data_IF_562626170092
#
_entry.id   IF_562626170092
#
_cell.length_a   1.000
_cell.length_b   1.000
_cell.length_c   1.000
_cell.angle_alpha   90.00
_cell.angle_beta   90.00
_cell.angle_gamma   90.00
#
_symmetry.space_group_name_H-M   'P 1'
#
loop_
_entity.id
_entity.type
_entity.pdbx_description
1 polymer ?
#
# COMPACT_ATOMS: atom_id res chain seq x y z
N UNK A 1 -8.47 -12.67 -0.72
CA UNK A 1 -7.06 -12.10 -0.92
C UNK A 1 -6.24 -12.66 -0.38
N UNK A 2 -5.56 -13.48 -1.14
CA UNK A 2 -4.38 -14.15 -1.09
C UNK A 2 -2.94 -13.58 -0.54
N UNK A 3 -2.72 -14.30 0.29
CA UNK A 3 -1.54 -13.80 1.24
C UNK A 3 -0.26 -14.30 1.60
N UNK A 4 1.19 -14.44 0.96
CA UNK A 4 2.30 -14.31 0.66
C UNK A 4 2.63 -13.66 1.75
N UNK A 5 2.44 -13.89 3.07
CA UNK A 5 3.59 -13.03 4.10
C UNK A 5 4.14 -13.65 5.06
N UNK A 6 5.39 -13.46 5.08
CA UNK A 6 6.56 -14.27 5.90
C UNK A 6 6.42 -13.41 7.76
N UNK A 7 5.74 -12.23 7.53
CA UNK A 7 6.27 -11.69 8.67
C UNK A 7 4.81 -11.02 9.39
N UNK A 8 4.92 -11.31 10.83
CA UNK A 8 4.09 -11.12 11.69
C UNK A 8 3.98 -9.18 11.30
N UNK A 9 4.79 -8.57 10.95
CA UNK A 9 4.96 -7.20 10.61
C UNK A 9 4.07 -6.37 9.76
N UNK A 10 4.21 -7.11 8.32
CA UNK A 10 3.54 -6.77 7.38
C UNK A 10 2.19 -7.01 7.43
N UNK A 11 2.13 -8.65 8.46
CA UNK A 11 0.72 -8.95 8.00
C UNK A 11 -0.29 -7.80 9.53
N UNK A 12 0.47 -7.09 10.24
CA UNK A 12 -0.33 -6.29 11.42
C UNK A 12 -0.39 -5.22 10.91
N UNK A 13 0.29 -4.46 10.59
CA UNK A 13 0.39 -3.15 9.40
C UNK A 13 -0.65 -3.46 8.00
N UNK A 14 -1.15 -4.35 7.49
CA UNK A 14 -2.06 -4.78 6.92
C UNK A 14 -3.35 -4.91 7.59
N UNK A 15 -3.58 -5.38 8.65
CA UNK A 15 -4.70 -5.91 9.50
C UNK A 15 -5.26 -4.35 9.91
N UNK A 16 -4.01 -3.62 10.54
CA UNK A 16 -4.85 -2.01 10.77
C UNK A 16 -4.89 -1.31 9.62
N UNK A 17 -4.32 -1.36 8.48
CA UNK A 17 -5.07 -0.32 7.31
C UNK A 17 -5.79 -1.10 6.71
N UNK A 18 -6.33 -2.04 6.56
CA UNK A 18 -7.68 -2.40 6.34
C UNK A 18 -8.85 -2.37 7.40
N UNK A 19 -8.64 -1.97 8.34
CA UNK A 19 -9.56 -1.82 9.61
C UNK A 19 -9.72 -0.17 9.51
N UNK A 20 -8.73 0.46 9.02
CA UNK A 20 -8.65 2.22 8.88
C UNK A 20 -9.47 2.37 8.04
N UNK A 21 -9.34 1.96 6.59
CA UNK A 21 -9.68 2.07 5.41
C UNK A 21 -11.41 1.48 5.35
N UNK A 22 -11.76 0.46 6.12
CA UNK A 22 -13.10 -0.18 6.09
C UNK A 22 -13.88 0.68 6.45
N UNK A 23 -13.72 1.96 7.23
CA UNK A 23 -14.61 3.15 7.41
C UNK A 23 -14.97 3.88 6.38
N UNK A 24 -14.33 3.70 5.69
CA UNK A 24 -14.72 4.60 4.03
C UNK A 24 -15.56 3.80 2.60
N UNK A 25 -14.92 2.37 2.97
CA UNK A 25 -15.52 1.38 1.73
C UNK A 25 -15.78 -0.23 2.69
N UNK A 26 -16.13 -1.03 2.20
CA UNK A 26 -16.68 -2.01 1.99
C UNK A 26 -15.63 -3.08 1.72
N UNK A 27 -14.91 -3.44 2.66
CA UNK A 27 -14.14 -3.87 2.53
C UNK A 27 -14.62 -5.66 2.82
N UNK A 28 -14.35 -6.78 1.36
CA UNK A 28 -14.89 -7.83 1.47
C UNK A 28 -13.16 -8.71 1.15
N UNK A 29 -13.20 -9.87 1.15
CA UNK A 29 -12.54 -10.79 1.07
C UNK A 29 -12.36 -11.10 -0.72
N UNK A 30 -11.05 -10.62 -1.34
CA UNK A 30 -10.54 -10.69 -2.82
C UNK A 30 -10.80 -8.84 -3.49
N UNK A 31 -11.12 -8.30 -2.44
CA UNK A 31 -11.52 -6.68 -2.85
C UNK A 31 -10.09 -5.92 -3.44
N UNK A 32 -9.20 -6.70 -2.51
CA UNK A 32 -7.16 -6.35 -3.20
C UNK A 32 -7.04 -7.36 -3.75
N UNK A 33 -5.72 -7.12 -5.14
CA UNK A 33 -5.09 -8.25 -5.00
C UNK A 33 -4.50 -9.36 -4.34
N UNK A 34 -3.36 -10.05 -4.84
CA UNK A 34 -2.39 -10.76 -4.46
C UNK A 34 -1.75 -10.17 -3.82
N UNK A 35 -0.95 -10.23 -2.16
CA UNK A 35 -0.20 -9.73 -1.56
C UNK A 35 0.95 -10.58 -1.04
N UNK A 36 2.23 -9.84 -1.82
CA UNK A 36 3.58 -10.70 -1.48
C UNK A 36 4.31 -9.86 -0.58
N UNK A 37 5.08 -10.47 0.14
CA UNK A 37 6.34 -9.64 1.28
C UNK A 37 7.70 -10.42 0.32
N UNK A 38 8.66 -9.76 0.22
CA UNK A 38 10.02 -9.90 -0.08
C UNK A 38 10.75 -8.97 -0.88
N UNK A 39 11.86 -8.84 -0.89
CA UNK A 39 13.11 -8.17 -1.10
C UNK A 39 12.51 -7.87 -2.61
N UNK A 40 12.61 -6.29 -3.19
CA UNK A 40 12.22 -5.67 -3.99
C UNK A 40 13.40 -4.68 -4.68
N UNK A 41 13.97 -4.73 -5.72
CA UNK A 41 14.93 -4.28 -6.27
C UNK A 41 14.88 -2.66 -6.29
N UNK A 42 15.29 -1.80 -5.63
CA UNK A 42 15.36 -0.08 -5.12
C UNK A 42 13.84 0.44 -5.12
N UNK A 43 13.03 -0.62 -4.74
CA UNK A 43 11.43 0.17 -3.95
C UNK A 43 11.33 -0.84 -3.02
N UNK A 44 10.54 0.19 -2.31
CA UNK A 44 9.82 -0.17 -0.87
C UNK A 44 8.30 -1.19 -1.05
N UNK A 45 7.90 -0.85 -1.93
CA UNK A 45 6.29 -1.17 -2.42
C UNK A 45 6.26 -1.18 -3.92
N UNK A 46 5.31 -2.00 -4.31
CA UNK A 46 4.87 -1.88 -6.14
C UNK A 46 3.40 -2.47 -6.09
N UNK A 47 3.21 -2.15 -6.88
CA UNK A 47 2.01 -2.76 -7.35
C UNK A 47 2.31 -3.04 -9.07
N UNK A 48 1.93 -4.52 -9.27
CA UNK A 48 2.40 -5.45 -10.72
C UNK A 48 1.15 -5.04 -11.52
N UNK A 49 1.28 -5.08 -13.09
CA UNK A 49 0.15 -4.68 -13.98
C UNK A 49 -1.37 -5.63 -13.65
N UNK A 50 -0.88 -7.15 -13.02
CA UNK A 50 -2.30 -7.72 -12.43
C UNK A 50 -2.57 -7.07 -11.38
N UNK A 51 -2.27 -6.41 -10.90
CA UNK A 51 -3.02 -5.58 -9.47
C UNK A 51 -2.43 -6.25 -7.71
N UNK A 52 -1.39 -7.33 -8.48
CA UNK A 52 -0.87 -8.16 -7.09
C UNK A 52 0.29 -6.90 -6.37
N UNK A 53 0.17 -6.60 -5.16
CA UNK A 53 1.01 -5.71 -4.32
C UNK A 53 2.01 -6.67 -3.53
N UNK A 54 3.39 -5.85 -3.44
CA UNK A 54 4.34 -6.31 -3.51
C UNK A 54 5.24 -5.67 -2.39
N UNK A 55 5.66 -6.03 -1.24
CA UNK A 55 6.26 -5.32 0.20
C UNK A 55 7.25 -5.64 0.23
N UNK A 56 7.99 -4.55 0.64
CA UNK A 56 9.53 -5.24 1.28
C UNK A 56 9.69 -4.48 3.04
N UNK A 57 8.97 -5.59 3.56
CA UNK A 57 8.92 -5.49 4.89
C UNK A 57 10.51 -4.73 6.21
N UNK A 58 11.34 -5.45 5.37
CA UNK A 58 12.84 -4.86 5.70
C UNK A 58 13.36 -3.72 5.67
N UNK A 59 12.94 -3.16 4.42
CA UNK A 59 12.87 -1.53 4.03
C UNK A 59 11.81 -0.72 5.20
N UNK A 60 10.74 -1.32 4.77
CA UNK A 60 9.40 -0.46 5.52
C UNK A 60 10.07 -0.58 6.66
N UNK A 61 10.74 -1.33 7.80
CA UNK A 61 11.09 -1.66 9.36
C UNK A 61 12.17 -0.29 9.82
N UNK A 62 12.36 0.37 8.55
CA UNK A 62 13.02 1.35 9.05
C UNK A 62 12.09 3.03 9.10
N UNK A 63 11.18 2.86 8.79
CA UNK A 63 10.52 4.28 9.24
C UNK A 63 9.80 4.09 10.25
N UNK A 64 8.64 4.67 10.93
CA UNK A 64 8.09 4.83 11.83
C UNK A 64 7.06 4.14 11.42
N UNK A 65 6.18 3.74 12.10
CA UNK A 65 4.87 2.15 11.74
C UNK A 65 3.49 3.86 11.19
N UNK A 66 3.35 4.39 11.18
CA UNK A 66 2.60 5.19 10.98
C UNK A 66 3.51 5.45 9.66
N UNK A 67 4.25 5.66 8.95
CA UNK A 67 5.04 6.20 7.42
C UNK A 67 4.52 4.63 6.63
N UNK A 68 5.20 3.51 7.94
CA UNK A 68 4.83 2.14 6.43
C UNK A 68 3.36 1.87 6.59
N UNK A 69 2.74 2.10 7.57
CA UNK A 69 1.08 2.36 6.90
C UNK A 69 0.73 2.56 6.08
N UNK A 70 1.11 4.01 6.09
CA UNK A 70 0.72 5.11 4.73
C UNK A 70 1.70 4.65 3.62
N UNK A 71 2.40 3.72 3.29
CA UNK A 71 3.35 3.39 2.50
C UNK A 71 2.23 1.97 1.65
N UNK A 72 1.50 1.40 2.66
CA UNK A 72 0.35 0.31 2.39
C UNK A 72 -0.56 0.70 2.13
N UNK A 73 -1.54 1.95 2.70
CA UNK A 73 -2.30 2.78 2.06
C UNK A 73 -2.65 3.31 0.85
N UNK A 74 -0.99 3.76 0.19
CA UNK A 74 -0.65 4.13 -0.72
C UNK A 74 -0.58 3.44 -1.65
N UNK A 75 -0.16 2.02 -1.44
CA UNK A 75 -0.48 0.67 -2.65
C UNK A 75 -1.67 0.29 -3.22
N UNK A 76 -2.79 0.55 -2.11
CA UNK A 76 -4.23 0.47 -1.73
C UNK A 76 -5.01 0.80 -2.66
N UNK A 77 -4.45 2.28 -2.46
CA UNK A 77 -4.81 3.60 -3.00
C UNK A 77 -4.57 3.17 -4.96
N UNK A 78 -3.36 3.29 -5.08
CA UNK A 78 -3.33 2.60 -6.62
C UNK A 78 -4.15 1.19 -7.10
N UNK A 79 -4.13 0.11 -6.15
CA UNK A 79 -4.69 -0.97 -6.75
C UNK A 79 -7.06 -0.14 -6.90
N UNK A 80 -7.05 0.59 -6.11
CA UNK A 80 -8.46 0.73 -5.73
C UNK A 80 -8.84 0.85 -7.07
N UNK A 81 -7.83 2.57 -7.19
CA UNK A 81 -8.12 3.63 -8.46
C UNK A 81 -7.87 2.76 -9.76
N UNK A 82 -7.31 1.54 -10.01
CA UNK A 82 -7.27 1.00 -10.86
C UNK A 82 -5.65 1.20 -11.75
N UNK A 83 -5.14 1.70 -11.21
CA UNK A 83 -4.00 2.25 -11.69
C UNK A 83 -3.02 1.60 -12.13
N UNK A 84 -2.94 0.11 -11.12
CA UNK A 84 -2.21 -0.97 -12.26
C UNK A 84 -2.21 -1.24 -13.38
N UNK A 85 -3.65 -0.93 -14.33
CA UNK A 85 -4.06 -1.44 -15.38
C UNK A 85 -3.82 0.25 -16.03
N UNK A 86 -2.82 1.05 -15.96
CA UNK A 86 -2.23 2.32 -16.75
C UNK A 86 -0.56 1.70 -16.83
N UNK A 87 -0.51 2.72 -17.89
CA UNK A 87 0.92 2.13 -18.45
C UNK A 87 2.23 2.86 -17.62
N UNK A 88 3.03 2.25 -16.64
CA UNK A 88 4.46 3.40 -16.76
C UNK A 88 4.05 3.97 -15.86
N UNK A 89 4.93 5.45 -14.91
CA UNK A 89 4.83 5.88 -14.22
C UNK A 89 3.95 7.18 -14.32
N UNK A 90 2.79 7.72 -13.59
CA UNK A 90 2.40 9.00 -14.42
C UNK A 90 1.95 9.56 -12.98
N UNK A 91 2.45 10.92 -12.75
CA UNK A 91 2.76 12.04 -11.39
C UNK A 91 0.91 11.89 -11.22
N UNK A 92 0.06 12.03 -12.00
CA UNK A 92 -1.46 12.47 -11.49
C UNK A 92 -1.93 11.04 -10.95
N UNK A 93 -1.60 9.82 -10.99
CA UNK A 93 -1.91 8.44 -10.14
C UNK A 93 -1.17 8.65 -9.12
N UNK A 94 0.07 9.19 -9.31
CA UNK A 94 0.64 9.27 -7.55
C UNK A 94 -0.06 10.14 -6.61
N UNK A 95 -0.47 11.17 -7.36
CA UNK A 95 -1.11 12.60 -6.66
C UNK A 95 -2.89 12.03 -6.35
N UNK A 96 -3.19 10.98 -6.88
CA UNK A 96 -4.87 10.47 -6.64
C UNK A 96 -4.49 9.44 -5.70
N UNK A 97 -3.30 8.36 -5.80
CA UNK A 97 -3.48 7.93 -4.80
C UNK A 97 -3.17 8.18 -3.44
N UNK A 98 -2.29 9.72 -3.75
CA UNK A 98 -1.85 10.65 -2.02
C UNK A 98 -3.26 10.68 -1.43
N UNK A 99 -3.69 12.11 -2.51
CA UNK A 99 -5.21 11.95 -2.39
C UNK A 99 -6.09 10.86 -1.07
N UNK A 100 -6.29 9.70 -1.95
CA UNK A 100 -6.99 8.78 -1.62
C UNK A 100 -6.60 8.63 -0.68
N UNK A 101 -5.69 8.02 -0.05
CA UNK A 101 -5.11 7.86 1.25
C UNK A 101 -5.05 8.72 2.09
N UNK A 102 -4.69 10.16 1.86
CA UNK A 102 -5.23 10.97 2.87
C UNK A 102 -6.44 11.27 3.38
N UNK A 103 -6.99 11.07 2.46
CA UNK A 103 -8.71 10.57 2.91
C UNK A 103 -9.21 9.80 3.47
N UNK A 104 -8.40 8.71 3.59
CA UNK A 104 -8.81 7.00 4.67
C UNK A 104 -7.96 7.57 6.30
N UNK A 105 -7.36 8.74 6.52
CA UNK A 105 -6.93 9.14 7.49
C UNK A 105 -5.31 9.06 7.95
N UNK A 106 -4.08 8.43 6.63
CA UNK A 106 -2.88 8.74 6.41
C UNK A 106 -2.12 10.12 6.31
N UNK A 107 -1.41 10.24 7.36
CA UNK A 107 -0.21 10.93 6.80
C UNK A 107 0.52 10.73 6.13
N UNK A 108 0.27 11.42 4.22
CA UNK A 108 0.99 11.15 3.25
C UNK A 108 1.87 12.41 3.39
N UNK A 109 2.17 13.61 3.89
CA UNK A 109 2.85 14.62 4.13
C UNK A 109 4.47 13.91 4.84
N UNK A 110 3.98 13.24 5.61
CA UNK A 110 4.84 12.59 6.70
C UNK A 110 5.54 11.59 6.01
N UNK A 111 4.54 10.82 5.19
CA UNK A 111 5.24 10.01 3.73
C UNK A 111 6.13 10.74 3.14
N UNK A 112 5.83 11.59 2.49
CA UNK A 112 6.47 12.34 1.06
C UNK A 112 7.84 12.78 1.75
N UNK A 113 8.05 13.19 3.14
CA UNK A 113 9.03 13.78 3.74
C UNK A 113 10.16 12.39 3.83
N UNK A 114 9.98 11.22 3.98
CA UNK A 114 10.60 10.46 4.37
C UNK A 114 11.44 9.32 3.05
N UNK A 115 10.38 9.72 2.29
CA UNK A 115 11.03 8.76 0.70
C UNK A 115 11.54 10.01 -0.80
#
# INVERSE_FOLDING_TARGET
MELDIETDYLRGLLENVLLMISRFMDVYEGFFGAVHEGRIFNEIAVISETGELYFDSYKMRRFDVEVAMAIVAHELAHYYLGHHKKSGWDANNEKEADQLAEKWGFNIEKLRRCL
#
